data_IF_759879499159
#
_entry.id   IF_759879499159
#
_cell.length_a   1.000
_cell.length_b   1.000
_cell.length_c   1.000
_cell.angle_alpha   90.00
_cell.angle_beta   90.00
_cell.angle_gamma   90.00
#
_symmetry.space_group_name_H-M   'P 1'
#
loop_
_entity.id
_entity.type
_entity.pdbx_description
1 polymer ?
#
# COMPACT_ATOMS: atom_id res chain seq x y z
N UNK A 1 4.42 23.87 35.80
CA UNK A 1 4.21 22.52 36.02
C UNK A 1 2.79 21.90 36.17
N UNK A 2 2.61 21.14 35.11
CA UNK A 2 1.23 20.36 34.63
C UNK A 2 0.93 19.69 33.59
N UNK A 3 1.85 18.54 33.83
CA UNK A 3 1.65 17.74 32.71
C UNK A 3 0.38 16.72 32.93
N UNK A 4 -0.47 17.20 31.76
CA UNK A 4 -1.68 16.89 31.86
C UNK A 4 -2.09 16.75 30.20
N UNK A 5 -2.26 15.13 29.90
CA UNK A 5 -2.64 14.93 28.52
C UNK A 5 -2.05 14.00 27.26
N UNK A 6 -1.44 12.98 27.98
CA UNK A 6 -0.87 12.01 26.90
C UNK A 6 -2.15 10.81 26.34
N UNK A 7 -3.19 11.09 27.46
CA UNK A 7 -3.87 9.36 26.44
C UNK A 7 -5.06 9.96 25.42
N UNK A 8 -5.89 11.36 25.20
CA UNK A 8 -6.61 11.21 23.83
C UNK A 8 -5.70 11.03 22.80
N UNK A 9 -4.64 12.08 22.54
CA UNK A 9 -3.67 12.25 21.57
C UNK A 9 -3.05 11.05 20.68
N UNK A 10 -3.22 9.73 21.72
CA UNK A 10 -2.08 8.59 21.03
C UNK A 10 -2.74 8.13 20.47
N UNK A 11 -4.30 8.07 20.66
CA UNK A 11 -5.71 7.29 19.87
C UNK A 11 -5.43 7.56 18.62
N UNK A 12 -5.78 9.09 18.51
CA UNK A 12 -5.68 9.48 17.21
C UNK A 12 -4.89 9.36 16.28
N UNK A 13 -3.58 9.38 17.03
CA UNK A 13 -2.15 9.10 16.01
C UNK A 13 -2.09 8.00 15.08
N UNK A 14 -3.10 6.64 15.59
CA UNK A 14 -3.04 5.47 14.97
C UNK A 14 -4.40 5.38 14.30
N UNK A 15 -4.84 6.37 14.65
CA UNK A 15 -6.52 5.72 13.80
C UNK A 15 -6.73 6.20 12.25
N UNK A 16 -5.56 6.64 11.63
CA UNK A 16 -5.23 6.65 10.31
C UNK A 16 -5.41 5.74 9.24
N UNK A 17 -4.50 4.67 10.43
CA UNK A 17 -4.00 3.82 9.32
C UNK A 17 -4.18 2.07 10.01
N UNK A 18 -4.94 2.37 10.71
CA UNK A 18 -6.12 1.26 11.80
C UNK A 18 -6.62 0.31 10.22
N UNK A 19 -7.20 0.89 9.32
CA UNK A 19 -7.59 -0.22 8.18
C UNK A 19 -6.87 -0.76 7.61
N UNK A 20 -5.42 -0.51 7.43
CA UNK A 20 -4.35 -0.81 6.14
C UNK A 20 -3.83 -1.94 7.52
N UNK A 21 -3.60 -1.60 8.83
CA UNK A 21 -2.92 -2.25 9.82
C UNK A 21 -3.80 -3.80 9.64
N UNK A 22 -5.14 -3.83 9.63
CA UNK A 22 -6.27 -4.99 9.48
C UNK A 22 -5.90 -5.64 8.48
N UNK A 23 -5.57 -5.04 6.96
CA UNK A 23 -5.27 -5.79 5.81
C UNK A 23 -3.92 -6.80 6.07
N UNK A 24 -3.09 -6.25 6.38
CA UNK A 24 -1.42 -6.26 6.64
C UNK A 24 -1.50 -7.47 7.64
N UNK A 25 -2.06 -7.29 8.67
CA UNK A 25 -2.13 -8.98 10.00
C UNK A 25 -2.94 -9.86 9.26
N UNK A 26 -4.04 -9.30 8.67
CA UNK A 26 -4.94 -11.03 7.71
C UNK A 26 -3.98 -11.23 7.05
N UNK A 27 -3.45 -10.75 5.97
CA UNK A 27 -2.47 -10.95 4.98
C UNK A 27 -0.90 -11.94 6.16
N UNK A 28 -0.74 -11.93 7.32
CA UNK A 28 0.40 -12.07 8.18
C UNK A 28 -0.45 -13.34 8.65
N UNK A 29 -1.66 -13.26 8.90
CA UNK A 29 -2.45 -14.61 9.49
C UNK A 29 -2.74 -15.50 8.37
N UNK A 30 -2.86 -15.10 7.02
CA UNK A 30 -3.12 -16.21 5.99
C UNK A 30 -1.82 -17.18 5.45
N UNK A 31 -0.29 -16.38 5.97
CA UNK A 31 0.90 -16.83 5.71
C UNK A 31 0.88 -17.71 6.64
N UNK A 32 0.84 -17.59 8.20
CA UNK A 32 0.80 -18.09 9.47
C UNK A 32 -0.05 -19.39 8.90
N UNK A 33 -1.34 -19.30 8.70
CA UNK A 33 -2.45 -20.24 8.79
C UNK A 33 -1.92 -21.61 7.60
N UNK A 34 -1.18 -21.03 6.34
CA UNK A 34 -0.76 -21.91 5.73
C UNK A 34 0.37 -22.73 6.37
N UNK A 35 1.19 -22.12 7.15
CA UNK A 35 2.29 -22.68 7.42
C UNK A 35 2.36 -23.88 8.85
N UNK A 36 1.31 -23.36 9.31
CA UNK A 36 1.13 -24.74 10.53
C UNK A 36 -0.46 -25.55 9.57
N UNK A 37 -0.28 -25.30 8.47
CA UNK A 37 -1.47 -26.79 7.80
C UNK A 37 -1.01 -27.58 8.13
N UNK A 38 -1.88 -28.71 8.45
CA UNK A 38 -1.61 -30.41 8.32
C UNK A 38 -1.31 -30.82 6.54
N UNK A 39 -0.59 -32.01 6.66
CA UNK A 39 -1.25 -32.34 4.96
C UNK A 39 -2.38 -33.11 4.73
N UNK A 40 -3.20 -32.53 3.98
CA UNK A 40 -4.59 -32.96 3.94
C UNK A 40 -5.75 -32.44 4.14
N UNK A 41 -5.43 -31.29 5.20
CA UNK A 41 -6.54 -30.31 6.23
C UNK A 41 -6.53 -29.56 5.06
N UNK A 42 -8.27 -29.44 5.07
CA UNK A 42 -8.82 -27.68 4.06
C UNK A 42 -9.07 -26.54 5.32
N UNK A 43 -8.19 -25.97 5.50
CA UNK A 43 -8.34 -24.59 5.70
C UNK A 43 -8.82 -23.79 4.90
N UNK A 44 -9.96 -23.14 5.27
CA UNK A 44 -10.48 -21.93 3.82
C UNK A 44 -9.25 -20.72 4.71
N UNK A 45 -7.95 -20.68 3.84
CA UNK A 45 -7.68 -19.73 3.97
C UNK A 45 -7.59 -18.45 3.30
N UNK A 46 -8.72 -17.91 2.64
CA UNK A 46 -9.57 -17.06 1.49
C UNK A 46 -9.91 -16.14 2.52
N UNK A 47 -10.87 -17.32 4.13
CA UNK A 47 -11.70 -16.75 4.95
C UNK A 47 -10.95 -15.64 6.22
N UNK A 48 -9.15 -16.06 6.50
CA UNK A 48 -8.75 -15.00 6.63
C UNK A 48 -8.67 -13.52 6.14
N UNK A 49 -8.44 -13.10 4.72
CA UNK A 49 -8.38 -12.28 3.78
C UNK A 49 -10.01 -11.62 3.95
N UNK A 50 -10.87 -12.35 3.72
CA UNK A 50 -12.37 -12.31 3.44
C UNK A 50 -12.45 -11.09 5.12
N UNK A 51 -12.25 -11.42 5.99
CA UNK A 51 -12.69 -11.16 7.01
C UNK A 51 -11.82 -9.81 7.54
N UNK A 52 -10.13 -9.69 7.28
CA UNK A 52 -9.36 -8.83 7.51
C UNK A 52 -9.92 -7.50 6.19
N UNK A 53 -10.69 -8.23 5.06
CA UNK A 53 -10.60 -7.25 4.24
C UNK A 53 -12.34 -6.39 5.14
N UNK A 54 -13.65 -7.18 5.26
CA UNK A 54 -14.30 -6.83 5.91
C UNK A 54 -14.23 -5.73 7.11
N UNK A 55 -13.02 -6.34 7.88
CA UNK A 55 -12.72 -5.09 9.11
C UNK A 55 -12.17 -4.46 8.76
N UNK A 56 -11.47 -3.93 7.46
CA UNK A 56 -10.83 -3.14 7.46
C UNK A 56 -11.66 -1.81 7.06
N UNK A 57 -12.76 -3.14 5.54
CA UNK A 57 -13.72 -1.76 5.38
C UNK A 57 -15.11 -1.30 6.15
N UNK A 58 -14.91 -1.81 7.65
CA UNK A 58 -15.81 -1.56 8.95
C UNK A 58 -15.62 -0.37 9.20
N UNK A 59 -13.80 -0.41 9.84
CA UNK A 59 -13.00 0.27 10.09
C UNK A 59 -12.57 1.61 9.28
N UNK A 60 -12.87 1.37 7.87
CA UNK A 60 -13.03 2.99 7.04
C UNK A 60 -14.27 3.68 7.18
N UNK A 61 -15.54 2.66 7.62
CA UNK A 61 -16.78 3.60 7.35
C UNK A 61 -16.78 4.16 8.97
N UNK A 62 -16.53 3.33 10.05
CA UNK A 62 -16.41 4.06 11.42
C UNK A 62 -15.42 5.32 11.31
N UNK A 63 -14.21 5.45 10.77
CA UNK A 63 -13.32 6.48 10.34
C UNK A 63 -13.90 7.80 9.56
N UNK A 64 -15.32 7.73 8.98
CA UNK A 64 -15.75 8.58 8.06
C UNK A 64 -16.28 9.93 8.79
N UNK A 65 -15.58 10.83 8.07
CA UNK A 65 -15.70 12.27 8.44
C UNK A 65 -14.58 12.68 9.94
N UNK A 66 -13.46 11.83 10.31
CA UNK A 66 -12.89 11.83 11.45
C UNK A 66 -11.87 12.51 10.68
N UNK A 67 -11.25 12.95 9.56
CA UNK A 67 -9.72 13.45 9.27
C UNK A 67 -8.71 13.23 9.82
N UNK A 68 -8.39 11.93 10.33
CA UNK A 68 -7.46 11.51 11.11
C UNK A 68 -5.94 11.75 10.43
N UNK A 69 -4.87 12.16 11.21
CA UNK A 69 -3.65 12.01 11.15
C UNK A 69 -2.95 11.06 11.63
N UNK A 70 -1.90 10.33 11.32
CA UNK A 70 -0.77 9.61 12.24
C UNK A 70 0.67 10.08 11.09
N UNK A 71 1.17 10.41 12.64
CA UNK A 71 2.82 10.30 12.32
C UNK A 71 3.21 11.42 11.61
N UNK A 72 1.98 13.00 11.12
CA UNK A 72 2.06 13.58 10.10
C UNK A 72 2.22 13.56 8.60
N UNK A 73 2.47 12.30 8.46
CA UNK A 73 2.55 11.47 6.75
C UNK A 73 2.03 10.42 6.63
N UNK A 74 0.60 10.30 6.74
CA UNK A 74 -0.74 9.21 6.76
C UNK A 74 -1.66 10.27 7.06
N UNK A 75 -2.45 10.62 6.29
CA UNK A 75 -4.07 11.23 6.78
C UNK A 75 -5.42 10.50 5.64
N UNK A 76 -5.93 10.34 6.84
CA UNK A 76 -7.63 9.67 6.66
C UNK A 76 -8.59 10.38 6.56
N UNK A 77 -8.40 11.22 5.33
CA UNK A 77 -9.57 12.08 4.95
C UNK A 77 -10.76 11.10 3.96
N UNK A 78 -11.46 11.73 3.55
CA UNK A 78 -13.17 10.91 2.99
C UNK A 78 -12.81 10.59 1.71
N UNK A 79 -11.63 10.63 1.04
CA UNK A 79 -11.01 10.38 -0.08
C UNK A 79 -10.54 9.28 0.10
N UNK A 80 -9.15 9.06 1.30
CA UNK A 80 -8.19 8.05 1.31
C UNK A 80 -9.46 6.96 2.06
N UNK A 81 -10.73 7.41 2.66
CA UNK A 81 -11.35 5.68 3.30
C UNK A 81 -12.36 5.61 2.05
N UNK A 82 -12.84 6.28 0.96
CA UNK A 82 -13.42 6.18 -0.08
C UNK A 82 -12.65 4.77 -0.74
N UNK A 83 -11.65 5.35 -0.92
CA UNK A 83 -10.56 4.51 -1.89
C UNK A 83 -10.49 3.34 -1.01
N UNK A 84 -9.98 3.31 0.11
CA UNK A 84 -10.28 2.05 1.18
C UNK A 84 -11.00 1.21 0.85
N UNK A 85 -12.36 1.92 0.82
CA UNK A 85 -13.43 1.12 0.71
C UNK A 85 -13.53 -0.10 -0.95
N UNK A 86 -13.63 0.41 -1.84
CA UNK A 86 -13.63 0.34 -3.12
C UNK A 86 -12.42 -0.83 -3.24
N UNK A 87 -11.34 -0.16 -2.80
CA UNK A 87 -10.31 -1.32 -2.79
C UNK A 87 -10.37 -2.59 -2.00
N UNK A 88 -11.37 -2.81 -0.50
CA UNK A 88 -12.00 -3.70 0.25
C UNK A 88 -13.01 -4.41 -0.78
N UNK A 89 -13.90 -3.91 -1.69
CA UNK A 89 -14.96 -4.59 -2.81
C UNK A 89 -14.34 -5.17 -3.83
N UNK A 90 -13.11 -4.32 -4.20
CA UNK A 90 -12.25 -5.37 -5.00
C UNK A 90 -11.80 -6.23 -4.46
N UNK A 91 -10.60 -6.38 -3.72
CA UNK A 91 -10.27 -7.75 -3.27
C UNK A 91 -10.95 -8.63 -2.51
N UNK A 92 -12.57 -8.63 -2.25
CA UNK A 92 -13.14 -8.94 -2.17
C UNK A 92 -13.76 -10.22 -3.10
N UNK A 93 -13.87 -9.46 -4.29
CA UNK A 93 -14.28 -10.02 -5.49
C UNK A 93 -12.94 -10.96 -6.13
N UNK A 94 -12.23 -10.28 -5.81
CA UNK A 94 -10.83 -10.98 -6.08
C UNK A 94 -10.09 -12.58 -5.65
N UNK A 95 -10.44 -12.26 -4.45
CA UNK A 95 -10.56 -13.37 -3.48
C UNK A 95 -11.55 -14.56 -3.77
N UNK A 96 -12.55 -13.78 -3.99
CA UNK A 96 -13.82 -14.90 -3.97
C UNK A 96 -13.66 -15.61 -5.35
N UNK A 97 -13.47 -14.58 -6.76
CA UNK A 97 -13.09 -15.34 -7.89
C UNK A 97 -12.06 -16.23 -8.24
N UNK A 98 -10.93 -15.99 -7.28
CA UNK A 98 -9.62 -16.69 -7.15
C UNK A 98 -9.73 -18.12 -6.53
N UNK A 99 -10.72 -18.32 -5.92
CA UNK A 99 -10.63 -19.54 -4.60
C UNK A 99 -10.43 -20.86 -6.15
N UNK A 100 -11.25 -21.12 -6.89
CA UNK A 100 -11.46 -22.19 -7.65
C UNK A 100 -10.03 -22.11 -8.75
N UNK A 101 -9.35 -21.26 -8.78
CA UNK A 101 -7.88 -20.85 -9.74
C UNK A 101 -7.01 -21.75 -9.14
N UNK A 102 -6.85 -21.00 -7.96
CA UNK A 102 -5.71 -21.45 -7.00
C UNK A 102 -5.81 -22.62 -6.34
N UNK A 103 -6.94 -23.32 -6.47
CA UNK A 103 -7.47 -24.48 -6.16
C UNK A 103 -6.91 -25.69 -7.42
N UNK A 104 -7.34 -25.28 -8.83
CA UNK A 104 -7.34 -26.05 -9.50
C UNK A 104 -6.21 -25.75 -10.10
N UNK A 105 -5.56 -24.70 -10.35
CA UNK A 105 -4.19 -24.64 -10.61
C UNK A 105 -2.62 -25.03 -9.64
N UNK A 106 -2.94 -25.69 -8.70
CA UNK A 106 -2.09 -25.93 -7.40
C UNK A 106 -1.61 -24.38 -6.74
N UNK A 107 -1.94 -23.48 -6.91
CA UNK A 107 -0.87 -22.30 -6.24
C UNK A 107 -0.72 -22.54 -4.53
N UNK A 108 -0.10 -21.97 -3.96
CA UNK A 108 0.40 -21.79 -2.91
C UNK A 108 -0.66 -21.34 -2.05
N UNK A 109 -2.05 -21.39 -0.99
CA UNK A 109 -3.21 -20.65 -1.16
C UNK A 109 -2.60 -19.30 0.16
N UNK A 110 -1.52 -19.81 0.58
CA UNK A 110 -1.45 -18.68 1.87
C UNK A 110 -0.59 -17.71 0.65
N UNK A 111 0.85 -18.31 0.18
CA UNK A 111 1.67 -17.22 -0.32
C UNK A 111 0.49 -15.87 -1.26
N UNK A 112 -0.22 -16.79 -2.22
CA UNK A 112 -1.28 -16.16 -3.13
C UNK A 112 -2.18 -15.39 -2.00
N UNK A 113 -3.48 -15.47 -1.29
CA UNK A 113 -4.00 -14.72 -0.54
C UNK A 113 -3.02 -13.53 0.40
N UNK A 114 -2.14 -13.44 1.01
CA UNK A 114 -0.97 -12.71 1.45
C UNK A 114 -0.69 -11.84 0.53
N UNK A 115 -0.02 -12.12 -0.35
CA UNK A 115 0.53 -11.22 -1.22
C UNK A 115 -0.44 -10.28 -2.02
N UNK A 116 -1.63 -10.63 -2.15
CA UNK A 116 -2.59 -9.78 -2.89
C UNK A 116 -3.30 -9.24 -1.23
N UNK A 117 -3.11 -9.31 -0.54
CA UNK A 117 -3.57 -8.15 0.78
C UNK A 117 -2.96 -7.71 1.70
N UNK A 118 -1.06 -7.74 0.55
CA UNK A 118 -0.04 -6.83 0.94
C UNK A 118 -0.28 -5.85 0.04
N UNK A 119 -0.49 -5.90 -1.75
CA UNK A 119 -0.79 -5.40 -2.77
C UNK A 119 -1.98 -4.14 -2.47
N UNK A 120 -3.39 -4.99 -1.70
CA UNK A 120 -3.98 -3.80 -1.43
C UNK A 120 -3.54 -3.11 -0.40
N UNK A 121 -3.10 -3.60 1.12
CA UNK A 121 -2.70 -2.64 2.05
C UNK A 121 -1.63 -1.47 1.16
N UNK A 122 -0.67 -1.87 0.25
CA UNK A 122 0.22 -1.00 -0.61
C UNK A 122 -0.42 0.18 -1.41
N UNK A 123 -1.70 -0.19 -2.01
CA UNK A 123 -2.48 0.52 -2.65
C UNK A 123 -3.08 1.96 -1.61
N UNK A 124 -4.13 1.06 -0.65
CA UNK A 124 -4.66 1.80 0.35
C UNK A 124 -3.56 3.13 1.69
N UNK A 125 -2.62 2.50 1.67
CA UNK A 125 -1.45 3.12 2.14
C UNK A 125 -1.06 4.31 1.19
N UNK A 126 -0.77 4.19 -0.06
CA UNK A 126 -1.01 5.17 -1.35
C UNK A 126 -1.78 6.30 -1.33
N UNK A 127 -3.15 5.98 -1.08
CA UNK A 127 -4.16 6.61 -0.74
C UNK A 127 -4.36 7.76 -0.05
N UNK A 128 -3.51 7.08 1.49
CA UNK A 128 -3.67 7.94 2.33
C UNK A 128 -2.03 8.51 2.71
N UNK A 129 -1.34 8.59 1.68
CA UNK A 129 0.11 9.53 2.22
C UNK A 129 0.19 10.78 1.88
N UNK A 130 0.71 11.12 2.93
CA UNK A 130 1.21 12.91 2.27
C UNK A 130 2.43 13.21 2.13
N UNK A 131 3.46 12.01 2.50
CA UNK A 131 4.53 12.50 2.20
C UNK A 131 5.03 11.38 0.88
N UNK A 132 6.14 12.03 0.15
CA UNK A 132 6.68 11.20 -0.89
C UNK A 132 7.52 10.01 -0.95
N UNK A 133 8.14 9.89 0.90
CA UNK A 133 8.68 8.92 1.09
C UNK A 133 7.64 7.81 1.56
N UNK A 134 6.42 7.69 1.85
CA UNK A 134 5.44 6.80 2.12
C UNK A 134 4.77 6.36 0.73
N UNK A 135 4.35 7.54 -0.29
CA UNK A 135 3.98 7.06 -1.05
C UNK A 135 5.09 5.94 -1.92
N UNK A 136 6.30 6.11 -2.15
CA UNK A 136 7.42 5.13 -2.57
C UNK A 136 7.22 3.89 -1.52
N UNK A 137 7.28 3.94 -0.40
CA UNK A 137 7.38 2.64 0.26
C UNK A 137 6.23 2.27 -0.24
N UNK A 138 4.75 2.54 -0.26
CA UNK A 138 3.39 2.11 -0.68
C UNK A 138 3.46 1.36 -1.96
N UNK A 139 4.25 2.13 -3.13
CA UNK A 139 4.38 1.68 -4.40
C UNK A 139 5.29 0.60 -4.47
N UNK A 140 6.04 0.38 -3.30
CA UNK A 140 7.03 -0.51 -3.73
C UNK A 140 6.36 -1.83 -2.59
N UNK A 141 5.59 -1.40 -2.06
CA UNK A 141 4.75 -2.66 -1.35
C UNK A 141 4.10 -3.53 -2.21
N UNK A 142 3.54 -2.55 -2.76
CA UNK A 142 2.07 -2.96 -4.01
C UNK A 142 3.09 -3.88 -5.35
N UNK A 143 4.19 -3.13 -5.58
CA UNK A 143 5.10 -3.78 -6.05
C UNK A 143 5.82 -4.73 -6.30
N UNK A 144 6.19 -5.30 -5.27
CA UNK A 144 7.12 -6.58 -4.86
C UNK A 144 6.36 -7.63 -4.57
N UNK A 145 4.62 -7.30 -3.89
CA UNK A 145 3.52 -8.06 -4.08
C UNK A 145 3.28 -8.62 -5.53
N UNK A 146 2.67 -7.95 -6.61
CA UNK A 146 2.15 -7.94 -7.90
C UNK A 146 3.69 -8.61 -8.55
N UNK A 147 5.30 -8.72 -8.37
CA UNK A 147 5.91 -9.36 -8.77
C UNK A 147 5.95 -10.45 -8.12
N UNK A 148 6.03 -11.02 -7.47
CA UNK A 148 6.09 -12.19 -6.76
C UNK A 148 4.77 -13.05 -7.01
N UNK A 149 3.59 -12.44 -7.59
CA UNK A 149 2.67 -12.87 -7.70
C UNK A 149 2.55 -13.33 -9.20
N UNK A 150 3.16 -12.57 -10.08
CA UNK A 150 3.61 -12.54 -11.23
C UNK A 150 4.29 -14.50 -12.13
N UNK A 151 4.89 -14.85 -10.25
CA UNK A 151 6.16 -15.63 -10.66
C UNK A 151 5.79 -16.86 -10.26
N UNK A 152 4.29 -16.45 -9.14
CA UNK A 152 3.60 -18.00 -8.00
C UNK A 152 3.80 -19.13 -8.25
N UNK A 153 3.70 -19.26 -9.81
CA UNK A 153 3.75 -20.79 -10.08
C UNK A 153 4.94 -21.00 -10.61
N UNK A 154 5.90 -22.00 -10.10
CA UNK A 154 7.24 -21.82 -9.71
C UNK A 154 7.62 -22.83 -10.76
N UNK A 155 6.72 -23.78 -11.37
CA UNK A 155 7.20 -24.84 -12.10
C UNK A 155 6.93 -24.14 -13.37
N UNK A 156 6.67 -22.72 -14.14
CA UNK A 156 6.57 -22.22 -14.81
C UNK A 156 7.40 -21.56 -15.52
N UNK A 157 8.51 -21.95 -16.12
CA UNK A 157 10.16 -21.21 -16.71
C UNK A 157 9.01 -19.68 -17.52
N UNK A 158 7.80 -19.71 -17.81
CA UNK A 158 7.53 -18.16 -18.73
C UNK A 158 7.03 -17.70 -17.82
N UNK A 159 6.32 -18.12 -16.39
CA UNK A 159 6.20 -17.37 -15.08
C UNK A 159 7.31 -16.76 -14.78
N UNK A 160 8.80 -17.63 -14.45
CA UNK A 160 9.47 -16.99 -13.77
C UNK A 160 10.44 -15.47 -14.74
N UNK A 161 10.36 -16.10 -16.16
CA UNK A 161 10.84 -14.79 -17.26
C UNK A 161 10.17 -13.40 -16.74
N UNK A 162 8.21 -13.74 -16.88
CA UNK A 162 8.00 -12.58 -16.59
C UNK A 162 8.26 -11.85 -15.82
N UNK A 163 8.14 -12.54 -14.36
CA UNK A 163 8.13 -11.95 -12.87
C UNK A 163 9.87 -11.27 -12.83
N UNK A 164 10.88 -12.15 -13.60
CA UNK A 164 12.20 -11.59 -13.60
C UNK A 164 12.32 -10.16 -14.61
N UNK A 165 11.41 -10.28 -15.42
CA UNK A 165 11.31 -9.11 -16.75
C UNK A 165 10.87 -7.65 -16.15
N UNK A 166 9.92 -8.51 -15.23
CA UNK A 166 8.47 -6.78 -14.72
C UNK A 166 9.57 -6.81 -13.25
N UNK A 167 10.06 -7.07 -12.69
CA UNK A 167 10.98 -6.46 -11.10
C UNK A 167 11.99 -5.79 -11.55
N UNK A 168 12.96 -6.52 -12.97
CA UNK A 168 13.53 -5.50 -13.60
C UNK A 168 13.29 -4.39 -13.89
N UNK A 169 12.46 -4.00 -14.59
CA UNK A 169 11.63 -3.05 -15.39
C UNK A 169 11.28 -1.98 -14.22
N UNK A 170 10.02 -2.48 -12.73
CA UNK A 170 9.87 -1.60 -12.11
C UNK A 170 11.26 -1.34 -10.83
N UNK A 171 11.83 -2.40 -10.66
CA UNK A 171 13.17 -1.73 -10.05
C UNK A 171 13.77 -0.31 -10.49
N UNK A 172 13.99 -0.11 -12.19
CA UNK A 172 14.38 0.42 -12.93
C UNK A 172 13.46 2.19 -12.82
N UNK A 173 12.21 1.71 -12.89
CA UNK A 173 11.16 2.88 -13.04
C UNK A 173 11.06 3.65 -11.22
N UNK A 174 11.69 2.46 -10.08
CA UNK A 174 11.57 2.95 -9.03
C UNK A 174 12.56 3.80 -8.41
N UNK A 175 13.28 3.55 -8.88
CA UNK A 175 15.14 4.08 -8.99
C UNK A 175 15.02 5.94 -9.23
N UNK A 176 14.02 5.81 -10.55
CA UNK A 176 13.45 7.33 -11.31
C UNK A 176 12.99 8.35 -10.05
N UNK A 177 12.02 7.37 -9.93
CA UNK A 177 10.99 7.76 -8.72
C UNK A 177 11.59 8.75 -7.41
N UNK A 178 12.20 7.63 -7.32
CA UNK A 178 12.94 7.90 -5.93
C UNK A 178 14.41 9.06 -5.90
N UNK A 179 14.52 9.43 -7.49
CA UNK A 179 15.52 10.14 -7.97
C UNK A 179 14.73 11.53 -7.88
N UNK A 180 13.88 11.63 -8.48
CA UNK A 180 12.47 12.37 -8.51
C UNK A 180 12.31 12.22 -7.39
N UNK A 181 12.09 12.53 -5.96
CA UNK A 181 11.68 12.57 -4.53
C UNK A 181 12.92 12.90 -3.99
N UNK A 182 14.34 12.56 -4.48
CA UNK A 182 15.63 13.55 -3.75
C UNK A 182 15.63 15.35 -4.51
N UNK A 183 15.28 15.02 -5.54
CA UNK A 183 15.46 16.28 -6.38
C UNK A 183 14.27 17.10 -5.49
N UNK A 184 12.78 16.82 -5.62
CA UNK A 184 11.84 17.42 -4.72
C UNK A 184 12.27 17.84 -3.54
N UNK A 185 12.67 17.16 -2.60
CA UNK A 185 13.73 16.73 -1.86
C UNK A 185 14.50 18.56 -1.40
N UNK A 186 15.27 18.10 -2.56
CA UNK A 186 16.57 19.39 -2.63
C UNK A 186 16.04 20.51 -2.78
N UNK A 187 14.61 20.99 -3.47
CA UNK A 187 13.90 22.18 -4.11
C UNK A 187 13.53 22.93 -2.78
N UNK A 188 12.70 21.97 -1.83
CA UNK A 188 11.66 22.19 -0.58
C UNK A 188 12.14 22.06 0.78
N UNK A 189 13.65 21.06 0.73
CA UNK A 189 13.88 20.92 1.97
C UNK A 189 13.08 19.85 2.73
N UNK A 190 11.81 19.17 2.09
CA UNK A 190 11.20 18.62 2.71
C UNK A 190 10.49 17.53 1.53
N UNK A 191 10.07 16.22 2.58
CA UNK A 191 9.24 15.26 1.43
C UNK A 191 7.70 15.55 1.25
N UNK A 192 7.05 16.38 1.90
CA UNK A 192 5.29 16.42 2.69
C UNK A 192 5.15 16.93 1.40
N UNK A 193 4.11 16.54 0.87
CA UNK A 193 3.61 17.56 -0.21
C UNK A 193 2.92 18.91 -0.46
N UNK A 194 2.37 18.63 0.85
CA UNK A 194 1.99 20.17 1.68
C UNK A 194 2.99 21.28 1.22
N UNK A 195 4.09 21.32 1.94
CA UNK A 195 5.59 22.20 1.75
C UNK A 195 6.13 22.03 0.82
N UNK A 196 6.16 20.87 -0.13
CA UNK A 196 6.55 21.06 -2.08
C UNK A 196 5.40 21.99 -2.31
N UNK A 197 4.31 21.83 -1.97
CA UNK A 197 3.79 22.76 -3.10
C UNK A 197 3.29 23.98 -2.37
N UNK A 198 3.64 24.53 -1.11
CA UNK A 198 3.90 25.94 -0.57
C UNK A 198 5.16 26.62 -1.36
N UNK A 199 6.17 25.98 -1.66
CA UNK A 199 7.44 26.31 -2.48
C UNK A 199 7.42 26.61 -3.98
N UNK A 200 6.38 25.43 -3.87
CA UNK A 200 6.26 25.61 -5.53
C UNK A 200 5.53 27.05 -6.22
N UNK A 201 4.06 27.01 -5.12
CA UNK A 201 3.54 27.96 -5.28
C UNK A 201 3.79 29.51 -5.25
N UNK A 202 5.02 29.48 -4.12
CA UNK A 202 5.68 30.83 -3.74
C UNK A 202 6.62 31.43 -4.96
N UNK A 203 7.05 30.55 -5.56
CA UNK A 203 8.07 30.21 -6.78
C UNK A 203 7.24 31.56 -7.98
N UNK A 204 5.92 31.14 -7.98
CA UNK A 204 5.33 32.29 -8.97
C UNK A 204 4.86 31.51 -10.14
N UNK A 205 4.47 32.42 -11.03
CA UNK A 205 4.41 31.77 -12.70
C UNK A 205 5.37 32.22 -13.63
N UNK A 206 6.55 32.31 -12.59
CA UNK A 206 7.96 32.65 -13.60
C UNK A 206 8.36 31.50 -13.94
N UNK A 207 9.32 31.02 -14.72
CA UNK A 207 9.70 30.47 -15.27
C UNK A 207 10.40 29.26 -14.51
N UNK A 208 9.64 27.61 -14.64
CA UNK A 208 9.79 27.14 -13.55
C UNK A 208 11.24 26.69 -13.95
N UNK A 209 12.23 26.33 -12.93
CA UNK A 209 13.42 26.04 -12.41
C UNK A 209 14.18 24.41 -12.97
N UNK A 210 14.94 24.57 -13.62
CA UNK A 210 15.51 23.54 -14.44
C UNK A 210 15.21 22.10 -12.92
N UNK A 211 15.41 22.46 -12.05
CA UNK A 211 15.33 21.01 -10.71
C UNK A 211 13.77 20.86 -10.29
N UNK A 212 13.00 22.12 -10.76
CA UNK A 212 11.35 22.00 -10.38
C UNK A 212 11.08 20.96 -11.78
N UNK A 213 11.40 21.24 -12.64
CA UNK A 213 11.15 20.01 -14.12
C UNK A 213 11.35 18.83 -13.68
N UNK A 214 13.01 18.69 -13.52
CA UNK A 214 13.46 17.59 -13.09
C UNK A 214 12.75 16.56 -12.47
N UNK A 215 12.43 17.19 -11.18
CA UNK A 215 11.62 16.51 -9.73
C UNK A 215 10.23 15.98 -10.32
N UNK A 216 9.31 16.98 -11.10
CA UNK A 216 8.59 16.48 -11.56
C UNK A 216 8.26 15.60 -12.81
N UNK A 217 9.49 15.36 -13.84
CA UNK A 217 9.71 14.35 -15.01
C UNK A 217 9.92 13.02 -14.26
N UNK A 218 10.61 12.94 -13.51
CA UNK A 218 11.09 11.80 -12.91
C UNK A 218 10.15 11.09 -11.84
N UNK A 219 9.12 12.12 -10.47
CA UNK A 219 8.12 11.45 -10.33
C UNK A 219 7.57 11.06 -11.59
N UNK A 220 7.09 11.24 -12.49
CA UNK A 220 5.88 10.19 -13.26
C UNK A 220 6.37 9.33 -14.43
N UNK A 221 7.42 9.19 -14.40
CA UNK A 221 8.04 8.03 -14.79
C UNK A 221 7.81 6.51 -13.97
#
# INVERSE_FOLDING_TARGET
ITNAGSGPKQMSDYAAIIPIVIVVLAGCAAMLAEAFRQRGERMPIAGFGLIGLGGAALASVFLWGSDAQSFGVVRSDNFALFINLVLCIVGVLTMLFSDEIVEREGLPPGEYYALTLFAISGMMLMAAATDLLVIFLALEILSLSVYVLTGIRRSSAAGADAAFKYFLLGAFSSAFFLYGVAFAFALSGSTRLDEIGAVLSAQGAGQPSITSLLAVGLLVV
#
